data_IF_112079678875
#
_entry.id   IF_112079678875
#
_cell.length_a   1.000
_cell.length_b   1.000
_cell.length_c   1.000
_cell.angle_alpha   90.00
_cell.angle_beta   90.00
_cell.angle_gamma   90.00
#
_symmetry.space_group_name_H-M   'P 1'
#
loop_
_entity.id
_entity.type
_entity.pdbx_description
1 polymer ?
#
# COMPACT_ATOMS: atom_id res chain seq x y z
N UNK A 1 49.16 -19.42 -41.96
CA UNK A 1 49.87 -20.11 -41.92
C UNK A 1 51.38 -19.64 -40.77
N UNK A 2 52.02 -20.67 -40.35
CA UNK A 2 53.31 -20.53 -39.34
C UNK A 2 52.53 -19.67 -37.93
N UNK A 3 52.87 -20.73 -36.90
CA UNK A 3 53.20 -21.54 -35.89
C UNK A 3 54.82 -20.80 -35.77
N UNK A 4 54.81 -20.73 -34.69
CA UNK A 4 55.71 -21.87 -34.11
C UNK A 4 56.18 -21.23 -32.19
N UNK A 5 55.47 -21.85 -31.51
CA UNK A 5 55.91 -22.65 -30.10
C UNK A 5 57.11 -21.99 -29.55
N UNK A 6 56.71 -21.92 -28.09
CA UNK A 6 57.52 -22.54 -26.88
C UNK A 6 58.76 -22.22 -26.83
N UNK A 7 58.80 -21.88 -25.33
CA UNK A 7 59.78 -22.22 -24.43
C UNK A 7 59.53 -22.11 -23.14
N UNK A 8 59.32 -23.62 -22.58
CA UNK A 8 59.16 -24.16 -21.04
C UNK A 8 60.58 -24.02 -20.55
N UNK A 9 60.54 -23.43 -19.16
CA UNK A 9 60.45 -24.50 -18.14
C UNK A 9 60.71 -23.95 -16.81
N UNK A 10 59.82 -24.72 -16.20
CA UNK A 10 59.63 -24.42 -14.66
C UNK A 10 61.03 -24.48 -13.99
N UNK A 11 60.84 -23.71 -12.65
CA UNK A 11 61.62 -24.57 -11.87
C UNK A 11 60.64 -24.15 -10.05
N UNK A 12 60.13 -24.74 -9.77
CA UNK A 12 59.86 -25.01 -8.28
C UNK A 12 60.80 -25.17 -7.44
N UNK A 13 61.01 -24.83 -5.95
CA UNK A 13 61.63 -25.14 -4.61
C UNK A 13 61.23 -24.06 -3.67
N UNK A 14 60.14 -24.07 -2.54
CA UNK A 14 60.28 -24.43 -1.35
C UNK A 14 60.71 -23.76 -0.70
N UNK A 15 60.61 -22.62 0.56
CA UNK A 15 60.89 -22.18 1.39
C UNK A 15 59.64 -22.02 2.83
N UNK A 16 60.13 -22.40 3.63
CA UNK A 16 58.80 -23.12 4.76
C UNK A 16 58.30 -21.51 5.51
N UNK A 17 57.56 -21.57 6.19
CA UNK A 17 57.00 -21.13 7.32
C UNK A 17 57.37 -20.02 8.31
N UNK A 18 56.19 -18.74 8.26
CA UNK A 18 56.43 -17.81 9.34
C UNK A 18 55.26 -18.00 10.30
N UNK A 19 55.04 -18.59 11.47
CA UNK A 19 54.38 -18.37 12.40
C UNK A 19 53.53 -16.76 12.39
N UNK A 20 52.16 -16.74 12.54
CA UNK A 20 51.54 -15.84 13.14
C UNK A 20 50.33 -16.46 13.96
N UNK A 21 50.68 -16.03 15.47
CA UNK A 21 49.82 -16.66 16.46
C UNK A 21 48.50 -16.26 17.01
N UNK A 22 47.48 -17.33 16.74
CA UNK A 22 45.83 -17.53 17.32
C UNK A 22 45.42 -16.25 17.68
N UNK A 23 44.35 -16.55 18.65
CA UNK A 23 42.75 -17.49 18.49
C UNK A 23 41.78 -17.53 17.55
N UNK A 24 41.68 -18.65 17.84
CA UNK A 24 40.22 -19.51 17.76
C UNK A 24 39.30 -18.58 18.58
N UNK A 25 38.27 -17.92 18.78
CA UNK A 25 36.73 -18.39 19.51
C UNK A 25 35.75 -18.73 18.44
N UNK A 26 36.06 -19.85 18.94
CA UNK A 26 34.14 -20.46 18.58
C UNK A 26 32.97 -19.58 19.39
N UNK A 27 32.24 -19.78 18.60
CA UNK A 27 31.04 -19.63 19.49
C UNK A 27 29.28 -20.10 18.95
N UNK A 28 28.62 -20.64 20.05
CA UNK A 28 27.54 -21.45 19.42
C UNK A 28 26.32 -20.84 18.93
N UNK A 29 25.90 -21.68 18.08
CA UNK A 29 24.33 -21.91 17.66
C UNK A 29 23.60 -22.26 18.92
N UNK A 30 23.07 -21.09 19.45
CA UNK A 30 22.19 -20.87 20.83
C UNK A 30 20.64 -20.68 20.00
N UNK A 31 19.87 -21.43 20.14
CA UNK A 31 18.25 -21.57 19.66
C UNK A 31 18.06 -20.39 21.35
N UNK A 32 17.56 -19.07 21.10
CA UNK A 32 16.76 -18.45 22.01
C UNK A 32 15.98 -18.03 21.25
N UNK A 33 14.58 -18.60 21.73
CA UNK A 33 13.09 -18.11 20.97
C UNK A 33 13.08 -16.83 22.28
N UNK A 34 12.90 -15.71 21.41
CA UNK A 34 12.89 -14.46 21.80
C UNK A 34 11.20 -14.17 21.89
N UNK A 35 10.68 -14.97 22.33
CA UNK A 35 9.11 -14.97 23.15
C UNK A 35 8.75 -13.29 23.02
N UNK A 36 7.86 -12.85 22.42
CA UNK A 36 7.33 -11.20 22.47
C UNK A 36 6.67 -11.30 23.62
N UNK A 37 6.86 -10.19 24.69
CA UNK A 37 6.20 -9.70 26.19
C UNK A 37 4.97 -9.19 25.80
N UNK A 38 4.33 -10.51 25.93
CA UNK A 38 2.65 -9.90 26.74
C UNK A 38 2.69 -9.17 28.55
N UNK A 39 2.66 -8.17 28.28
CA UNK A 39 1.86 -7.75 29.50
C UNK A 39 1.64 -5.89 29.31
N UNK A 40 0.52 -5.63 28.57
CA UNK A 40 -0.66 -5.42 29.82
C UNK A 40 -0.37 -3.74 30.69
N UNK A 41 -0.55 -2.83 30.61
CA UNK A 41 -1.23 -1.67 30.80
C UNK A 41 -0.57 -0.32 30.69
N UNK A 42 -0.88 0.49 30.24
CA UNK A 42 -0.50 1.95 30.59
C UNK A 42 -1.17 2.90 29.63
N UNK A 43 -1.97 3.44 30.04
CA UNK A 43 -2.61 4.84 29.50
C UNK A 43 -1.52 5.96 28.92
N UNK A 44 -1.64 5.80 28.15
CA UNK A 44 -0.65 6.68 27.18
C UNK A 44 -2.15 7.86 26.37
N UNK A 45 -2.49 8.83 26.82
CA UNK A 45 -3.08 9.74 26.11
C UNK A 45 -1.94 10.34 25.17
N UNK A 46 -1.76 10.12 24.09
CA UNK A 46 -1.01 10.87 22.78
C UNK A 46 -2.63 11.36 21.80
N UNK A 47 -2.47 12.95 22.74
CA UNK A 47 -3.42 13.72 21.90
C UNK A 47 -2.13 14.52 20.96
N UNK A 48 -2.23 14.46 19.54
CA UNK A 48 -2.14 14.91 18.57
C UNK A 48 -2.87 15.61 17.82
N UNK A 49 -3.50 16.89 18.95
CA UNK A 49 -4.28 17.39 18.28
C UNK A 49 -3.47 18.72 17.13
N UNK A 50 -3.43 18.04 15.95
CA UNK A 50 -3.25 18.88 14.83
C UNK A 50 -3.87 19.79 14.43
N UNK A 51 -4.20 20.91 14.82
CA UNK A 51 -5.03 22.30 14.72
C UNK A 51 -4.96 22.00 12.83
N UNK A 52 -5.63 21.75 12.35
CA UNK A 52 -5.97 21.87 10.77
C UNK A 52 -7.01 22.87 10.48
N UNK A 53 -6.63 24.50 10.91
CA UNK A 53 -7.44 25.41 10.15
C UNK A 53 -7.81 25.66 9.25
N UNK A 54 -8.79 24.53 8.76
CA UNK A 54 -9.66 24.94 7.29
C UNK A 54 -10.66 25.84 7.15
N UNK A 55 -10.85 26.89 7.62
CA UNK A 55 -11.34 27.79 7.27
C UNK A 55 -12.23 27.36 6.17
N UNK A 56 -13.36 26.35 6.04
CA UNK A 56 -14.61 26.55 4.81
C UNK A 56 -15.74 27.76 5.52
N UNK A 57 -15.46 29.26 4.62
CA UNK A 57 -16.74 29.75 4.32
C UNK A 57 -17.05 29.78 3.59
N UNK A 58 -18.33 28.95 3.35
CA UNK A 58 -19.22 29.03 2.67
C UNK A 58 -20.65 28.91 2.95
N UNK A 59 -20.68 30.36 2.98
CA UNK A 59 -22.37 31.02 3.26
C UNK A 59 -23.74 30.55 1.93
N UNK A 60 -24.43 29.17 2.12
CA UNK A 60 -25.72 29.53 1.68
C UNK A 60 -26.77 28.78 2.05
N UNK A 61 -27.87 29.29 2.83
CA UNK A 61 -28.96 28.72 2.71
C UNK A 61 -29.48 27.97 4.28
N UNK A 62 -30.21 28.78 4.95
CA UNK A 62 -30.99 28.83 6.17
C UNK A 62 -31.92 27.37 5.72
N UNK A 63 -31.84 26.26 6.19
CA UNK A 63 -33.16 25.14 5.78
C UNK A 63 -33.00 23.89 7.38
N UNK A 64 -33.35 24.40 8.37
CA UNK A 64 -33.50 22.86 9.21
C UNK A 64 -34.37 22.10 9.03
N UNK A 65 -33.67 21.11 8.20
CA UNK A 65 -33.53 19.67 8.35
C UNK A 65 -32.62 18.72 8.95
N UNK A 66 -32.98 17.95 9.83
CA UNK A 66 -32.14 16.79 9.78
C UNK A 66 -30.75 16.72 8.75
N UNK A 67 -29.67 16.90 8.86
CA UNK A 67 -29.18 16.40 8.06
C UNK A 67 -28.77 15.32 8.22
N UNK A 68 -29.53 14.34 7.42
CA UNK A 68 -29.23 12.75 7.81
C UNK A 68 -27.85 12.88 6.75
N UNK A 69 -26.75 12.32 7.54
CA UNK A 69 -25.69 12.04 7.16
C UNK A 69 -25.40 11.27 6.12
N UNK A 70 -25.20 12.13 4.83
CA UNK A 70 -25.87 12.16 3.64
C UNK A 70 -24.68 10.72 3.32
N UNK A 71 -25.12 9.27 2.59
CA UNK A 71 -24.40 7.96 3.10
C UNK A 71 -23.07 7.96 1.49
N UNK A 72 -22.18 7.48 1.54
CA UNK A 72 -21.49 7.62 0.53
C UNK A 72 -21.79 6.55 -0.61
N UNK A 73 -21.90 6.65 -1.74
CA UNK A 73 -22.52 6.10 -3.07
C UNK A 73 -21.25 5.43 -3.89
N UNK A 74 -21.47 4.19 -4.72
CA UNK A 74 -20.45 3.81 -5.59
C UNK A 74 -20.24 5.16 -6.89
N UNK A 75 -20.90 6.21 -7.26
CA UNK A 75 -20.58 7.02 -8.27
C UNK A 75 -19.75 8.10 -7.42
N UNK A 76 -19.98 8.37 -6.21
CA UNK A 76 -19.34 9.25 -5.09
C UNK A 76 -17.71 8.54 -5.25
N UNK A 77 -17.51 7.74 -4.94
CA UNK A 77 -16.16 6.69 -5.00
C UNK A 77 -15.37 6.91 -5.96
N UNK A 78 -15.88 6.52 -7.01
CA UNK A 78 -15.56 6.38 -8.38
C UNK A 78 -14.90 7.70 -9.02
N UNK A 79 -15.65 9.03 -8.93
CA UNK A 79 -15.25 10.02 -8.53
C UNK A 79 -14.41 10.92 -8.21
N UNK A 80 -13.80 10.33 -6.58
CA UNK A 80 -13.03 10.79 -5.81
C UNK A 80 -11.61 9.63 -6.72
N UNK A 81 -11.74 8.41 -6.52
CA UNK A 81 -10.80 7.48 -7.37
C UNK A 81 -10.21 8.22 -8.46
N UNK A 82 -11.35 8.35 -9.08
CA UNK A 82 -10.80 9.14 -10.87
C UNK A 82 -10.34 10.47 -10.58
N UNK A 83 -10.48 11.56 -9.28
CA UNK A 83 -9.83 12.55 -9.40
C UNK A 83 -8.65 12.63 -8.97
N UNK A 84 -8.11 11.63 -7.75
CA UNK A 84 -7.32 11.38 -7.20
C UNK A 84 -6.01 10.56 -8.47
N UNK A 85 -6.88 9.50 -9.49
CA UNK A 85 -5.55 9.19 -10.04
C UNK A 85 -5.11 10.47 -11.55
N UNK A 86 -6.43 11.00 -11.40
CA UNK A 86 -6.21 12.13 -12.54
C UNK A 86 -4.75 13.35 -11.94
N UNK A 87 -4.65 13.95 -10.57
CA UNK A 87 -3.69 14.42 -10.02
C UNK A 87 -2.35 13.68 -10.08
N UNK A 88 -2.15 12.41 -10.57
CA UNK A 88 -0.98 12.24 -10.63
C UNK A 88 -0.87 11.60 -9.37
N UNK A 89 -0.91 10.19 -9.39
CA UNK A 89 -1.26 8.56 -8.47
C UNK A 89 0.56 8.23 -8.34
N UNK A 90 1.52 9.57 -8.28
CA UNK A 90 3.00 8.92 -8.19
C UNK A 90 3.99 10.09 -7.24
N UNK A 91 3.83 10.00 -5.78
CA UNK A 91 5.15 10.27 -5.43
C UNK A 91 4.77 9.78 -3.74
N UNK A 92 5.46 8.50 -3.65
CA UNK A 92 5.65 8.51 -2.06
C UNK A 92 6.84 9.37 -1.33
N UNK A 93 7.07 10.43 -1.90
CA UNK A 93 7.83 11.48 -1.67
C UNK A 93 7.16 13.42 -2.03
N UNK A 94 5.94 13.22 -1.78
CA UNK A 94 5.55 14.02 -1.75
C UNK A 94 5.83 15.16 -0.42
N UNK A 95 6.49 16.26 -0.71
CA UNK A 95 6.33 17.35 0.21
C UNK A 95 4.69 17.86 1.03
N UNK A 96 4.42 18.30 2.30
CA UNK A 96 3.21 18.75 2.30
C UNK A 96 2.68 19.45 1.95
N UNK A 97 3.20 20.74 1.59
CA UNK A 97 2.94 21.56 0.49
C UNK A 97 2.33 20.98 -0.80
N UNK A 98 3.11 19.95 -1.26
CA UNK A 98 2.19 19.35 -2.63
C UNK A 98 1.57 17.74 -2.30
N UNK A 99 1.28 17.91 -0.74
CA UNK A 99 -0.16 17.13 -0.78
C UNK A 99 -1.42 17.70 -0.57
N UNK A 100 -1.07 19.13 0.16
CA UNK A 100 -1.98 20.47 0.12
C UNK A 100 -2.41 21.10 -1.46
N UNK A 101 -1.58 20.74 -2.54
CA UNK A 101 -1.93 21.14 -3.61
C UNK A 101 -3.04 19.81 -4.14
N UNK A 102 -2.71 18.87 -4.19
CA UNK A 102 -2.96 17.58 -4.61
C UNK A 102 -4.47 17.41 -3.86
N UNK A 103 -4.63 17.98 -2.75
CA UNK A 103 -6.26 17.46 -2.25
C UNK A 103 -7.14 18.25 -2.82
N UNK A 104 -6.59 20.10 -2.92
CA UNK A 104 -7.04 20.91 -3.64
C UNK A 104 -7.64 20.83 -4.95
N UNK A 105 -6.54 19.94 -5.95
CA UNK A 105 -7.02 19.44 -7.20
C UNK A 105 -8.24 18.40 -7.16
N UNK A 106 -7.54 17.41 -6.40
CA UNK A 106 -8.87 16.28 -6.01
C UNK A 106 -10.13 16.99 -5.77
N UNK A 107 -10.30 18.02 -4.84
CA UNK A 107 -11.78 18.34 -4.78
C UNK A 107 -12.16 19.27 -5.59
N UNK A 108 -11.70 20.04 -6.49
CA UNK A 108 -12.24 21.03 -7.58
C UNK A 108 -12.47 19.64 -8.36
N UNK A 109 -11.56 18.77 -9.04
CA UNK A 109 -12.72 17.78 -9.91
C UNK A 109 -13.64 16.92 -9.22
N UNK A 110 -13.67 16.72 -7.99
CA UNK A 110 -15.05 16.39 -7.23
C UNK A 110 -16.27 16.47 -7.39
N UNK A 111 -15.50 18.45 -7.04
CA UNK A 111 -16.80 19.61 -6.82
C UNK A 111 -17.54 20.08 -8.46
N UNK A 112 -16.80 19.89 -9.62
CA UNK A 112 -17.20 19.82 -10.95
C UNK A 112 -17.68 18.69 -11.19
N UNK A 113 -17.68 17.41 -10.93
CA UNK A 113 -18.87 16.39 -10.73
C UNK A 113 -19.74 16.73 -10.17
N UNK A 114 -19.74 17.01 -9.13
CA UNK A 114 -21.45 17.23 -8.48
C UNK A 114 -21.90 18.46 -9.34
N UNK A 115 -21.40 19.43 -9.68
CA UNK A 115 -22.14 20.44 -10.81
C UNK A 115 -22.76 19.64 -11.84
N UNK A 116 -22.28 19.10 -12.27
CA UNK A 116 -22.96 17.83 -13.69
C UNK A 116 -23.56 16.63 -13.00
N UNK A 117 -23.41 16.06 -12.22
CA UNK A 117 -24.62 15.37 -11.56
C UNK A 117 -25.16 15.29 -9.83
N UNK A 118 -25.64 16.42 -9.51
CA UNK A 118 -26.42 17.00 -8.50
C UNK A 118 -27.15 15.99 -7.59
N UNK A 119 -27.88 14.72 -8.42
CA UNK A 119 -28.77 13.75 -8.06
C UNK A 119 -28.04 13.01 -7.13
N UNK A 120 -26.99 12.64 -8.43
CA UNK A 120 -25.99 11.43 -7.65
C UNK A 120 -24.72 11.90 -7.00
N UNK A 121 -24.12 12.76 -7.14
CA UNK A 121 -23.18 12.66 -6.15
C UNK A 121 -23.16 14.27 -5.21
N UNK A 122 -23.23 14.16 -4.13
CA UNK A 122 -23.74 14.47 -3.17
C UNK A 122 -22.44 15.77 -2.84
N UNK A 123 -22.36 16.85 -2.81
CA UNK A 123 -21.40 18.18 -1.95
C UNK A 123 -20.66 17.63 -0.68
N UNK A 124 -19.25 17.57 -0.71
CA UNK A 124 -18.79 17.23 0.51
C UNK A 124 -17.78 17.91 1.34
N UNK A 125 -17.55 17.87 2.36
CA UNK A 125 -16.32 18.86 2.59
C UNK A 125 -14.91 17.89 2.68
N UNK A 126 -14.05 19.01 2.35
CA UNK A 126 -12.38 18.51 2.36
C UNK A 126 -12.34 17.26 3.44
N UNK A 127 -12.68 17.64 4.79
CA UNK A 127 -12.36 16.45 5.47
C UNK A 127 -13.02 15.47 5.16
N UNK A 128 -14.17 15.53 4.46
CA UNK A 128 -14.99 13.97 4.03
C UNK A 128 -14.39 13.58 3.01
N UNK A 129 -14.25 14.28 2.16
CA UNK A 129 -13.37 13.79 1.10
C UNK A 129 -11.65 13.14 1.20
N UNK A 130 -11.09 13.57 2.33
CA UNK A 130 -9.80 12.94 2.77
C UNK A 130 -9.76 11.51 3.57
N UNK A 131 -11.07 11.61 4.46
CA UNK A 131 -11.09 10.49 5.53
C UNK A 131 -11.91 9.51 4.94
N UNK A 132 -12.86 9.76 3.27
CA UNK A 132 -13.22 8.54 2.56
C UNK A 132 -12.19 8.10 1.51
N UNK A 133 -11.35 9.23 0.77
CA UNK A 133 -10.22 7.88 0.20
C UNK A 133 -9.45 7.19 1.50
N UNK A 134 -8.83 7.78 2.43
CA UNK A 134 -8.11 6.55 3.15
C UNK A 134 -8.97 5.87 3.49
N UNK A 135 -10.19 5.36 3.79
CA UNK A 135 -11.31 4.51 4.05
C UNK A 135 -10.61 3.27 2.44
N UNK A 136 -10.91 4.46 1.66
CA UNK A 136 -10.74 3.28 -0.05
C UNK A 136 -10.01 2.76 0.03
N UNK A 137 -8.43 3.36 0.25
CA UNK A 137 -7.35 3.01 0.11
C UNK A 137 -6.92 1.94 0.72
N UNK A 138 -6.56 2.40 2.17
CA UNK A 138 -6.75 1.15 3.31
C UNK A 138 -7.17 -0.36 2.94
N UNK A 139 -8.34 -0.06 2.67
CA UNK A 139 -9.57 -1.42 2.06
C UNK A 139 -9.35 -1.85 1.05
N UNK A 140 -8.64 -1.00 0.19
CA UNK A 140 -8.30 -1.88 -1.42
C UNK A 140 -7.07 -2.49 -1.56
N UNK A 141 -5.93 -1.87 -0.52
CA UNK A 141 -4.76 -2.52 -0.24
C UNK A 141 -4.62 -3.44 0.36
N UNK A 142 -5.64 -3.70 0.93
CA UNK A 142 -5.92 -4.80 2.36
C UNK A 142 -6.43 -5.48 1.24
N UNK A 143 -7.34 -5.56 0.39
CA UNK A 143 -7.70 -6.22 -0.78
C UNK A 143 -6.83 -7.09 -1.72
N UNK A 144 -5.78 -6.46 -1.95
CA UNK A 144 -4.83 -6.70 -2.93
C UNK A 144 -3.95 -7.84 -2.21
N UNK A 145 -3.76 -7.38 -0.83
CA UNK A 145 -2.85 -8.23 0.07
C UNK A 145 -3.30 -9.73 -0.47
N UNK A 146 -5.06 -9.75 0.12
CA UNK A 146 -5.63 -10.89 0.14
C UNK A 146 -5.41 -11.89 -1.28
N UNK A 147 -5.53 -10.76 -2.56
CA UNK A 147 -5.16 -11.35 -4.19
C UNK A 147 -4.24 -11.87 -3.79
N UNK A 148 -2.72 -11.44 -3.11
CA UNK A 148 -1.64 -11.58 -3.68
C UNK A 148 -1.27 -13.52 -2.64
N UNK A 149 -2.12 -13.49 -1.40
CA UNK A 149 -1.96 -14.65 -0.73
C UNK A 149 -2.81 -15.74 -1.28
N UNK A 150 -3.49 -15.27 -1.72
CA UNK A 150 -4.58 -16.33 -3.01
C UNK A 150 -3.81 -16.99 -4.06
N UNK A 151 -3.05 -15.95 -4.94
CA UNK A 151 -1.98 -16.53 -5.66
C UNK A 151 -1.19 -17.25 -4.94
N UNK A 152 -0.27 -17.10 -4.12
CA UNK A 152 0.87 -17.57 -3.08
C UNK A 152 0.43 -18.75 -2.69
N UNK A 153 -0.62 -19.03 -2.31
CA UNK A 153 -1.26 -20.16 -1.90
C UNK A 153 -1.57 -21.70 -3.34
N UNK A 154 -1.70 -20.89 -4.52
CA UNK A 154 -2.14 -21.64 -5.51
C UNK A 154 -0.68 -21.80 -6.36
N UNK A 155 -0.03 -21.11 -6.16
CA UNK A 155 1.66 -21.23 -6.65
C UNK A 155 2.19 -22.41 -5.69
N UNK A 156 1.38 -22.73 -4.50
CA UNK A 156 2.07 -23.47 -3.66
C UNK A 156 1.72 -25.21 -3.54
N UNK A 157 0.88 -25.26 -4.63
CA UNK A 157 -0.08 -26.96 -4.93
C UNK A 157 -0.81 -26.99 -4.61
N UNK A 158 -1.88 -25.70 -3.91
CA UNK A 158 -3.58 -25.75 -4.06
C UNK A 158 -4.17 -25.40 -4.88
N UNK A 159 -4.97 -26.62 -4.98
CA UNK A 159 -6.42 -26.45 -5.98
C UNK A 159 -7.33 -24.86 -6.02
N UNK A 160 -6.79 -24.28 -6.44
CA UNK A 160 -7.31 -22.97 -6.03
C UNK A 160 -7.97 -22.46 -7.41
N UNK A 161 -9.29 -22.87 -7.87
CA UNK A 161 -10.04 -22.51 -9.14
C UNK A 161 -10.14 -21.23 -9.72
N UNK A 162 -10.36 -20.57 -8.30
CA UNK A 162 -10.85 -18.95 -8.38
C UNK A 162 -10.26 -18.03 -7.43
N UNK A 163 -9.09 -17.49 -7.65
CA UNK A 163 -8.09 -16.99 -7.24
C UNK A 163 -8.88 -15.64 -6.06
N UNK A 164 -9.92 -15.16 -6.80
CA UNK A 164 -10.92 -13.58 -6.68
C UNK A 164 -11.42 -14.13 -5.32
N UNK A 165 -12.68 -14.99 -5.91
CA UNK A 165 -13.55 -15.77 -5.04
C UNK A 165 -12.36 -16.48 -3.48
N UNK A 166 -11.51 -16.86 -3.75
CA UNK A 166 -10.42 -17.38 -2.26
C UNK A 166 -10.53 -16.12 -1.78
N UNK A 167 -9.93 -14.79 -2.52
CA UNK A 167 -9.37 -13.64 -1.90
C UNK A 167 -10.76 -12.85 -0.98
N UNK A 168 -11.39 -13.09 -1.43
CA UNK A 168 -12.67 -12.91 -0.80
C UNK A 168 -13.32 -13.77 0.43
N UNK A 169 -12.77 -14.97 0.68
CA UNK A 169 -12.72 -16.01 2.16
C UNK A 169 -11.38 -15.35 2.49
N UNK A 170 -10.49 -15.15 1.90
CA UNK A 170 -9.66 -14.76 3.08
C UNK A 170 -9.72 -13.13 3.49
N UNK A 171 -10.21 -12.35 2.94
CA UNK A 171 -10.85 -11.14 3.55
C UNK A 171 -12.09 -11.22 4.40
N UNK A 172 -12.67 -11.85 4.18
CA UNK A 172 -14.16 -11.96 5.15
C UNK A 172 -13.47 -12.28 6.35
N UNK A 173 -12.52 -13.95 6.67
CA UNK A 173 -11.93 -13.99 7.82
C UNK A 173 -11.12 -12.82 8.48
N UNK A 174 -9.79 -12.52 7.58
CA UNK A 174 -9.24 -11.12 8.19
C UNK A 174 -9.83 -9.78 8.76
N UNK A 175 -11.50 -9.45 8.41
CA UNK A 175 -11.96 -8.66 8.78
C UNK A 175 -13.11 -9.27 9.83
N UNK A 176 -12.81 -10.18 10.22
CA UNK A 176 -13.96 -10.78 11.13
C UNK A 176 -15.52 -11.01 10.41
N UNK A 177 -15.99 -11.56 9.21
CA UNK A 177 -17.42 -11.76 8.81
C UNK A 177 -17.56 -10.27 7.73
N UNK A 178 -16.83 -9.08 7.65
CA UNK A 178 -17.20 -8.45 6.84
C UNK A 178 -16.67 -8.63 5.28
N UNK A 179 -17.59 -8.21 4.45
CA UNK A 179 -17.37 -8.67 2.66
C UNK A 179 -16.65 -7.03 2.63
N UNK A 180 -16.06 -7.10 1.23
CA UNK A 180 -15.53 -6.58 0.53
C UNK A 180 -16.44 -5.37 -0.48
N UNK A 181 -16.06 -4.91 -0.02
CA UNK A 181 -17.38 -3.46 -0.58
C UNK A 181 -16.73 -1.88 -1.70
N UNK A 182 -15.73 -2.15 -1.90
CA UNK A 182 -14.84 -1.30 -2.82
C UNK A 182 -14.26 -1.62 -4.27
N UNK A 183 -15.59 -2.83 -4.38
CA UNK A 183 -14.40 -3.59 -5.98
C UNK A 183 -14.54 -2.68 -7.13
N UNK A 184 -15.59 -2.01 -7.02
CA UNK A 184 -15.34 -0.82 -7.76
C UNK A 184 -14.26 0.35 -8.54
N UNK A 185 -13.40 0.66 -6.65
CA UNK A 185 -12.66 1.34 -6.78
C UNK A 185 -11.09 0.35 -7.03
N UNK A 186 -11.09 -0.82 -6.87
CA UNK A 186 -9.68 -1.46 -6.60
C UNK A 186 -9.99 -1.85 -8.49
N UNK A 187 -11.14 -2.10 -9.31
CA UNK A 187 -11.19 -2.22 -10.86
C UNK A 187 -10.14 -1.18 -11.26
N UNK A 188 -10.56 0.66 -10.77
CA UNK A 188 -10.28 1.74 -11.39
C UNK A 188 -8.32 1.40 -11.26
N UNK A 189 -8.22 0.90 -9.93
CA UNK A 189 -6.92 1.37 -9.29
C UNK A 189 -5.84 -0.04 -9.49
N UNK A 190 -6.59 -0.77 -10.02
CA UNK A 190 -5.46 -2.40 -10.54
C UNK A 190 -4.53 -2.20 -11.86
N UNK A 191 -4.04 -1.39 -12.20
CA UNK A 191 -3.39 -1.01 -13.15
C UNK A 191 -1.94 -0.43 -12.92
N UNK A 192 -2.04 0.24 -11.35
CA UNK A 192 -1.01 0.85 -10.39
C UNK A 192 -0.18 -0.22 -10.46
N UNK A 193 1.10 -0.27 -10.21
CA UNK A 193 1.68 -0.81 -9.59
C UNK A 193 1.54 -1.05 -8.63
N UNK A 194 1.37 -0.18 -6.88
CA UNK A 194 0.56 -0.60 -5.66
C UNK A 194 -0.26 -1.31 -5.44
N UNK A 195 -0.81 -1.35 -6.35
CA UNK A 195 -2.67 -1.95 -6.22
C UNK A 195 -2.52 -3.10 -7.41
N UNK A 196 -1.68 -3.25 -8.43
CA UNK A 196 -1.38 -4.73 -9.16
C UNK A 196 -1.04 -6.05 -8.65
N UNK A 197 -1.77 -6.69 -8.38
CA UNK A 197 -1.58 -8.15 -8.22
C UNK A 197 -0.51 -9.32 -8.65
N UNK A 198 0.16 -9.14 -8.29
CA UNK A 198 1.28 -9.87 -9.16
C UNK A 198 2.56 -9.65 -10.11
N UNK A 199 3.01 -8.72 -9.78
CA UNK A 199 4.41 -7.82 -10.31
C UNK A 199 5.33 -8.75 -9.13
N UNK A 200 5.21 -9.64 -9.06
CA UNK A 200 6.99 -10.40 -8.49
C UNK A 200 8.04 -9.81 -9.27
N UNK A 201 8.92 -9.64 -8.81
CA UNK A 201 9.99 -8.85 -9.33
C UNK A 201 11.29 -9.65 -9.92
N UNK A 202 10.63 -10.31 -10.94
CA UNK A 202 11.34 -11.81 -11.71
C UNK A 202 11.39 -10.94 -12.75
N UNK A 203 12.17 -10.23 -12.98
CA UNK A 203 13.14 -10.12 -14.56
C UNK A 203 14.46 -10.47 -14.07
N UNK A 204 14.89 -11.75 -13.96
CA UNK A 204 16.25 -11.70 -13.73
C UNK A 204 16.94 -12.57 -15.09
N UNK A 205 17.41 -11.36 -15.78
CA UNK A 205 18.12 -11.45 -17.23
C UNK A 205 19.14 -12.22 -17.07
#
# INVERSE_FOLDING_TARGET
>A
MNNNDCYQNNNMCTLSSMHNSSPRVLFPMSQHIDQYPTTRGGDESNDIGGKDDDEDESTLGKGKGKATKERWNKEEDKTLVSGYLNCGSDSEERTDQTKVKLWKEIKHIYDSEVQKRKNIIHLRTMKAIRKRWATINETVTLWVSQIREANRMRTRGMAIENIEEKAHDLYNQKKKGRNFTFYHCWVAMKHLPRWMPGKDATIVS
#
